data_IF_918433325001
#
_entry.id   IF_918433325001
#
_cell.length_a   1.000
_cell.length_b   1.000
_cell.length_c   1.000
_cell.angle_alpha   90.00
_cell.angle_beta   90.00
_cell.angle_gamma   90.00
#
_symmetry.space_group_name_H-M   'P 1'
#
loop_
_entity.id
_entity.type
_entity.pdbx_description
1 polymer ?
#
# COMPACT_ATOMS: atom_id res chain seq x y z
N UNK A 1 17.87 -6.78 20.28
CA UNK A 1 17.43 -5.38 20.14
C UNK A 1 15.93 -6.10 20.13
N UNK A 2 15.76 -5.40 20.34
CA UNK A 2 14.35 -5.07 20.38
C UNK A 2 14.00 -4.94 19.08
N UNK A 3 13.34 -5.03 18.64
CA UNK A 3 12.97 -5.35 17.79
C UNK A 3 11.28 -4.39 17.81
N UNK A 4 11.18 -3.77 16.60
CA UNK A 4 9.94 -3.83 16.73
C UNK A 4 8.59 -4.51 16.76
N UNK A 5 8.42 -5.55 17.06
CA UNK A 5 7.79 -6.44 16.91
C UNK A 5 6.24 -5.87 17.68
N UNK A 6 5.29 -6.46 16.71
CA UNK A 6 4.31 -6.07 16.56
C UNK A 6 3.28 -6.98 17.32
N UNK A 7 2.49 -6.41 18.40
CA UNK A 7 1.81 -7.60 19.48
C UNK A 7 0.97 -8.00 18.76
N UNK A 8 0.61 -9.47 18.78
CA UNK A 8 0.08 -10.44 17.79
C UNK A 8 -1.52 -10.02 17.59
N UNK A 9 -1.77 -9.58 18.43
CA UNK A 9 -3.60 -8.51 18.79
C UNK A 9 -3.56 -7.53 17.78
N UNK A 10 -2.49 -6.84 17.61
CA UNK A 10 -2.94 -5.50 16.87
C UNK A 10 -3.43 -5.47 15.66
N UNK A 11 -4.18 -4.36 15.30
CA UNK A 11 -4.79 -4.23 14.22
C UNK A 11 -3.25 -4.03 13.20
N UNK A 12 -3.68 -5.05 12.47
CA UNK A 12 -2.90 -4.57 10.73
C UNK A 12 -2.96 -2.88 10.96
N UNK A 13 -1.54 -2.93 10.02
CA UNK A 13 -1.75 -1.50 9.71
C UNK A 13 -1.49 -1.20 7.96
N UNK A 14 -2.14 -0.26 7.46
CA UNK A 14 -1.72 0.08 6.13
C UNK A 14 -1.58 1.19 5.44
N UNK A 15 -0.46 1.38 4.83
CA UNK A 15 -0.15 3.00 4.23
C UNK A 15 -0.97 3.30 3.05
N UNK A 16 -1.63 4.42 3.22
CA UNK A 16 -2.19 5.09 1.72
C UNK A 16 -1.34 6.43 1.57
N UNK A 17 -1.03 6.08 0.18
CA UNK A 17 0.00 7.35 -0.76
C UNK A 17 -1.19 7.81 -1.34
N UNK A 18 -1.73 9.27 -1.35
CA UNK A 18 -2.56 10.05 -2.66
C UNK A 18 -2.39 11.22 -2.25
N UNK A 19 -2.64 12.19 -3.10
CA UNK A 19 -1.87 13.65 -3.35
C UNK A 19 -3.58 13.95 -2.98
N UNK A 20 -4.54 13.09 -3.43
CA UNK A 20 -5.80 13.88 -3.07
C UNK A 20 -6.24 13.65 -1.92
N UNK A 21 -6.46 14.66 -0.93
CA UNK A 21 -7.18 14.46 0.96
C UNK A 21 -8.39 13.77 0.98
N UNK A 22 -9.00 14.10 -0.12
CA UNK A 22 -11.19 13.54 -0.06
C UNK A 22 -10.69 11.83 -0.84
N UNK A 23 -10.13 11.69 -1.31
CA UNK A 23 -9.36 10.33 -1.47
C UNK A 23 -8.71 9.30 -0.29
N UNK A 24 -7.66 10.16 -0.27
CA UNK A 24 -6.78 9.39 1.31
C UNK A 24 -7.73 9.53 2.11
N UNK A 25 -8.51 10.31 2.71
CA UNK A 25 -9.27 10.36 3.98
C UNK A 25 -10.25 9.25 3.91
N UNK A 26 -11.27 9.51 2.71
CA UNK A 26 -12.26 8.45 2.58
C UNK A 26 -11.14 6.94 2.21
N UNK A 27 -10.39 6.37 1.83
CA UNK A 27 -9.43 5.40 2.43
C UNK A 27 -9.53 4.94 3.43
N UNK A 28 -9.00 6.14 4.38
CA UNK A 28 -8.47 5.45 5.77
C UNK A 28 -10.13 5.35 6.43
N UNK A 29 -10.86 5.93 6.21
CA UNK A 29 -12.14 6.32 6.99
C UNK A 29 -12.52 4.72 6.37
N UNK A 30 -13.00 3.94 5.55
CA UNK A 30 -13.06 3.23 5.01
C UNK A 30 -12.46 1.85 6.33
N UNK A 31 -11.30 2.00 5.86
CA UNK A 31 -9.92 0.90 6.56
C UNK A 31 -10.49 0.56 7.84
N UNK A 32 -10.33 1.84 8.76
CA UNK A 32 -10.40 2.10 9.70
C UNK A 32 -11.64 1.34 10.37
N UNK A 33 -13.01 2.03 9.31
CA UNK A 33 -14.47 0.83 9.83
C UNK A 33 -14.61 -0.52 9.66
N UNK A 34 -13.71 -0.92 9.13
CA UNK A 34 -13.28 -2.32 9.05
C UNK A 34 -12.12 -3.03 9.89
N UNK A 35 -11.62 -2.72 11.10
CA UNK A 35 -10.87 -2.70 12.18
C UNK A 35 -9.08 -3.03 11.40
N UNK A 36 -8.85 -2.02 10.59
CA UNK A 36 -7.56 -1.85 10.01
C UNK A 36 -6.79 -0.30 10.61
N UNK A 37 -5.55 -0.35 10.66
CA UNK A 37 -5.24 0.87 11.05
C UNK A 37 -4.13 1.49 9.96
N UNK A 38 -4.22 3.18 9.86
CA UNK A 38 -4.25 3.50 8.40
C UNK A 38 -3.28 4.93 8.51
N UNK A 39 -2.25 4.49 8.07
CA UNK A 39 -1.48 5.52 7.77
C UNK A 39 -1.08 6.09 6.51
N UNK A 40 -1.23 7.99 6.63
CA UNK A 40 -1.41 8.41 5.03
C UNK A 40 -0.35 9.03 4.85
N UNK A 41 -0.10 8.99 3.55
CA UNK A 41 1.07 10.36 2.89
C UNK A 41 0.47 10.90 2.02
N UNK A 42 0.88 11.82 1.33
CA UNK A 42 0.30 12.90 0.46
C UNK A 42 1.23 12.53 -1.14
N UNK A 43 2.58 12.22 -0.43
CA UNK A 43 3.91 11.83 -1.66
C UNK A 43 4.49 10.60 -1.09
N UNK A 44 5.16 10.20 -2.37
CA UNK A 44 5.90 8.58 -1.88
C UNK A 44 7.29 9.33 -1.45
N UNK A 45 7.44 10.78 -1.24
CA UNK A 45 8.75 11.22 -0.27
C UNK A 45 8.03 11.58 1.43
N UNK A 46 7.02 11.93 1.33
CA UNK A 46 6.75 12.06 2.76
C UNK A 46 6.64 10.71 3.61
N UNK A 47 6.27 9.69 2.44
CA UNK A 47 6.36 7.96 2.90
C UNK A 47 7.78 7.83 3.51
N UNK A 48 8.42 8.04 3.03
CA UNK A 48 9.68 7.71 2.61
C UNK A 48 10.58 8.20 3.78
N UNK A 49 10.40 9.18 4.15
CA UNK A 49 10.73 10.37 5.48
C UNK A 49 10.21 9.85 6.95
N UNK A 50 8.71 9.09 6.50
CA UNK A 50 8.27 8.83 7.49
C UNK A 50 8.57 7.46 8.01
N UNK A 51 9.05 6.41 6.70
CA UNK A 51 9.60 5.01 7.18
C UNK A 51 10.10 4.99 8.22
N UNK A 52 10.00 4.57 9.46
CA UNK A 52 11.31 4.30 10.73
C UNK A 52 10.97 2.97 11.42
N UNK A 53 10.49 1.90 9.89
CA UNK A 53 10.83 0.43 10.46
C UNK A 53 9.69 -0.14 10.91
N UNK A 54 8.53 0.13 10.83
CA UNK A 54 7.03 -0.44 10.87
C UNK A 54 6.95 -1.07 10.09
N UNK A 55 6.42 -2.30 10.20
CA UNK A 55 5.70 -3.01 9.52
C UNK A 55 4.63 -3.03 9.23
N UNK A 56 4.56 -2.82 7.85
CA UNK A 56 2.97 -2.83 6.83
C UNK A 56 2.58 -4.23 6.40
N UNK A 57 1.09 -4.25 6.49
CA UNK A 57 0.43 -5.10 5.65
C UNK A 57 0.44 -4.80 4.54
N UNK A 58 0.16 -3.84 3.73
CA UNK A 58 0.73 -3.27 2.60
C UNK A 58 0.38 -1.78 2.32
N UNK A 59 0.79 -1.31 1.00
CA UNK A 59 0.70 -0.27 1.00
C UNK A 59 -0.21 -0.26 -0.13
N UNK A 60 -0.76 0.71 -0.36
CA UNK A 60 -1.94 1.25 -1.75
C UNK A 60 -2.00 2.68 -1.57
N UNK A 61 -0.64 2.88 -3.21
CA UNK A 61 -0.20 4.25 -3.67
C UNK A 61 -0.68 4.11 -5.48
N UNK A 62 -1.25 5.72 -4.98
CA UNK A 62 -1.59 6.03 -6.43
C UNK A 62 -0.55 5.79 -7.39
N UNK A 63 -0.75 5.58 -8.40
CA UNK A 63 0.39 5.46 -9.61
C UNK A 63 1.00 6.99 -9.93
N UNK A 64 -0.36 8.28 -9.70
CA UNK A 64 0.26 9.53 -10.38
C UNK A 64 0.22 10.28 -9.31
N UNK A 65 1.43 10.33 -8.57
CA UNK A 65 2.17 11.44 -7.41
C UNK A 65 3.32 12.74 -8.18
N UNK A 66 2.70 13.60 -7.29
CA UNK A 66 3.55 14.52 -7.45
C UNK A 66 5.01 14.44 -6.80
N UNK A 67 6.25 14.75 -7.73
CA UNK A 67 7.69 14.01 -7.47
C UNK A 67 7.42 12.97 -8.04
N UNK A 68 8.04 11.73 -6.86
CA UNK A 68 8.40 10.79 -7.51
C UNK A 68 7.05 10.14 -7.78
N UNK A 69 6.77 9.24 -8.56
CA UNK A 69 5.92 8.51 -8.82
C UNK A 69 5.23 7.53 -8.56
N UNK A 70 4.04 6.68 -8.06
CA UNK A 70 4.01 5.19 -7.47
C UNK A 70 4.98 3.84 -8.01
N UNK A 71 5.19 4.33 -9.82
CA UNK A 71 5.95 3.19 -10.20
C UNK A 71 7.86 3.55 -9.70
N UNK A 72 8.00 4.65 -9.74
CA UNK A 72 9.70 4.81 -9.10
C UNK A 72 9.82 4.71 -7.49
N UNK A 73 8.45 5.17 -6.60
CA UNK A 73 8.75 4.47 -5.58
C UNK A 73 8.46 2.50 -5.23
N UNK A 74 7.58 1.97 -6.24
CA UNK A 74 7.80 0.83 -6.02
C UNK A 74 9.26 0.10 -6.49
N UNK A 75 9.63 0.89 -7.67
CA UNK A 75 11.28 0.36 -7.95
C UNK A 75 12.16 0.59 -6.82
N UNK A 76 12.11 1.71 -6.09
CA UNK A 76 13.07 2.02 -4.60
C UNK A 76 12.86 0.99 -3.46
N UNK A 77 11.75 0.51 -3.77
CA UNK A 77 11.09 -0.04 -2.91
C UNK A 77 11.79 -1.48 -2.60
N UNK A 78 11.68 -2.11 -3.92
CA UNK A 78 12.11 -3.41 -4.37
C UNK A 78 13.59 -3.42 -4.51
N UNK A 79 14.29 -2.40 -5.31
CA UNK A 79 15.55 -2.31 -4.94
C UNK A 79 16.64 -1.99 -3.78
N UNK A 80 15.82 -1.47 -2.66
CA UNK A 80 16.25 -1.66 -1.47
C UNK A 80 15.98 -3.15 -0.67
N UNK A 81 15.38 -4.10 -1.14
CA UNK A 81 14.83 -4.99 -0.34
C UNK A 81 13.66 -5.65 0.09
N UNK A 82 12.84 -4.30 0.21
CA UNK A 82 11.72 -3.76 0.92
C UNK A 82 10.41 -4.70 -0.13
N UNK A 83 9.92 -5.74 0.37
CA UNK A 83 9.22 -6.59 0.01
C UNK A 83 7.48 -5.93 0.21
N UNK A 84 7.20 -5.11 0.84
CA UNK A 84 6.31 -4.71 0.83
C UNK A 84 5.03 -5.40 0.15
N UNK A 85 3.65 -5.86 0.08
CA UNK A 85 3.01 -5.83 -0.64
C UNK A 85 2.25 -4.47 -1.05
N UNK A 86 1.93 -4.17 -2.63
CA UNK A 86 2.20 -3.12 -3.23
C UNK A 86 0.87 -2.82 -3.97
N UNK A 87 0.15 -1.90 -3.55
CA UNK A 87 -1.47 -2.25 -4.76
C UNK A 87 -1.39 -1.09 -5.33
N UNK A 88 -1.18 -0.89 -6.56
CA UNK A 88 -1.48 0.64 -7.21
C UNK A 88 -3.24 1.28 -7.89
N UNK A 89 -3.11 2.52 -7.40
CA UNK A 89 -4.47 2.66 -7.80
C UNK A 89 -3.71 3.59 -9.44
N UNK A 90 -4.66 3.38 -10.06
CA UNK A 90 -4.48 3.99 -11.60
C UNK A 90 -5.72 4.35 -12.09
N UNK A 91 -5.40 5.21 -13.10
CA UNK A 91 -6.51 5.49 -14.10
C UNK A 91 -6.49 4.70 -15.17
N UNK A 92 -7.99 4.96 -15.83
CA UNK A 92 -8.18 4.11 -17.10
C UNK A 92 -7.05 4.17 -18.07
N UNK A 93 -6.11 5.52 -18.29
CA UNK A 93 -5.28 5.96 -19.15
C UNK A 93 -3.72 5.22 -18.63
N UNK A 94 -3.43 5.06 -17.12
CA UNK A 94 -2.35 4.45 -16.87
C UNK A 94 -2.52 3.15 -16.65
N UNK A 95 -3.38 2.12 -17.00
CA UNK A 95 -3.48 0.98 -16.97
C UNK A 95 -2.40 0.43 -17.79
N UNK A 96 -1.92 0.57 -18.25
CA UNK A 96 -0.68 -0.23 -19.32
C UNK A 96 0.56 0.21 -18.14
N UNK A 97 0.55 0.90 -17.80
CA UNK A 97 1.50 1.68 -16.95
C UNK A 97 1.61 0.77 -15.32
N UNK A 98 0.62 -0.04 -14.81
CA UNK A 98 0.21 -0.58 -13.76
C UNK A 98 0.48 -1.91 -14.47
N UNK A 99 0.03 -2.41 -15.51
CA UNK A 99 0.39 -3.66 -15.97
C UNK A 99 1.73 -4.01 -15.99
N UNK A 100 2.49 -3.01 -16.56
CA UNK A 100 4.07 -3.24 -16.54
C UNK A 100 4.77 -2.81 -15.18
N UNK A 101 3.76 -2.62 -13.93
CA UNK A 101 4.63 -3.21 -13.11
C UNK A 101 4.32 -4.00 -11.95
N UNK A 102 3.59 -4.46 -12.67
CA UNK A 102 2.88 -6.45 -12.13
C UNK A 102 4.28 -6.96 -12.22
N UNK A 103 4.78 -6.34 -13.70
CA UNK A 103 6.53 -7.25 -13.54
C UNK A 103 7.90 -6.70 -12.88
N UNK A 104 7.50 -5.65 -12.18
CA UNK A 104 8.80 -5.11 -11.63
C UNK A 104 7.95 -5.26 -10.06
N UNK A 105 7.25 -6.14 -9.41
CA UNK A 105 7.07 -5.94 -8.30
C UNK A 105 5.60 -5.86 -7.39
N UNK A 106 4.70 -4.93 -8.13
CA UNK A 106 3.55 -4.47 -7.41
C UNK A 106 2.44 -6.09 -7.25
N UNK A 107 2.05 -6.02 -6.33
CA UNK A 107 1.35 -7.00 -5.94
C UNK A 107 -0.28 -7.25 -6.77
N UNK A 108 -1.04 -5.39 -7.19
CA UNK A 108 -1.70 -5.81 -8.01
C UNK A 108 -2.12 -4.33 -8.09
N UNK A 109 -3.33 -3.99 -8.98
CA UNK A 109 -3.64 -2.61 -9.30
C UNK A 109 -5.33 -2.80 -9.20
N UNK A 110 -5.60 -1.42 -8.53
CA UNK A 110 -7.04 -1.46 -8.85
C UNK A 110 -7.55 0.25 -9.61
N UNK A 111 -8.36 -0.18 -10.78
CA UNK A 111 -8.66 1.03 -11.74
C UNK A 111 -9.35 1.86 -10.90
N UNK A 112 -9.13 3.19 -11.37
CA UNK A 112 -9.84 4.28 -10.96
C UNK A 112 -11.18 4.60 -11.91
N UNK A 113 -12.44 4.81 -11.41
CA UNK A 113 -13.02 4.44 -9.86
C UNK A 113 -13.30 3.18 -9.35
N UNK A 114 -13.28 3.36 -8.07
CA UNK A 114 -13.16 1.88 -7.69
C UNK A 114 -14.91 1.90 -7.08
N UNK A 115 -14.70 0.94 -6.65
CA UNK A 115 -16.27 0.91 -5.07
C UNK A 115 -15.31 0.23 -3.82
N UNK A 116 -15.88 0.61 -3.10
CA UNK A 116 -15.18 0.24 -1.54
C UNK A 116 -14.80 -1.08 -1.67
N UNK A 117 -15.73 -1.95 -1.83
CA UNK A 117 -15.41 -3.81 -1.91
C UNK A 117 -13.95 -4.00 -2.88
N UNK A 118 -13.66 -3.60 -3.89
CA UNK A 118 -12.74 -4.04 -4.68
C UNK A 118 -11.23 -3.14 -3.62
N UNK A 119 -11.34 -2.25 -2.75
CA UNK A 119 -10.37 -2.13 -1.81
C UNK A 119 -10.07 -2.93 -0.87
N UNK A 120 -11.34 -3.11 -0.20
CA UNK A 120 -11.51 -4.17 0.76
C UNK A 120 -11.20 -5.50 0.69
N UNK A 121 -11.35 -6.05 -0.64
CA UNK A 121 -10.69 -7.37 -0.85
C UNK A 121 -9.47 -7.55 -0.95
N UNK A 122 -8.80 -6.81 -1.60
CA UNK A 122 -7.49 -6.96 -1.68
C UNK A 122 -6.44 -6.41 -0.47
N UNK A 123 -6.86 -5.62 0.23
CA UNK A 123 -6.77 -5.48 2.16
C UNK A 123 -6.89 -6.55 2.73
N UNK A 124 -7.89 -7.24 2.47
CA UNK A 124 -7.89 -8.72 3.34
C UNK A 124 -8.26 -9.73 3.13
N UNK A 125 -7.15 -9.77 1.63
CA UNK A 125 -6.18 -10.67 1.52
C UNK A 125 -4.70 -11.05 1.51
N UNK A 126 -4.67 -9.32 1.90
CA UNK A 126 -3.06 -9.57 2.13
C UNK A 126 -3.04 -9.37 3.39
N UNK A 127 -4.05 -9.03 4.56
CA UNK A 127 -3.85 -9.14 6.18
C UNK A 127 -3.71 -10.33 6.12
N UNK A 128 -4.46 -11.46 5.40
CA UNK A 128 -4.61 -12.60 6.02
C UNK A 128 -3.74 -13.47 5.37
N UNK A 129 -2.90 -12.85 4.54
CA UNK A 129 -1.78 -13.61 4.12
C UNK A 129 -0.60 -14.24 5.28
N UNK A 130 -0.42 -15.55 5.56
CA UNK A 130 0.25 -15.98 6.39
C UNK A 130 1.73 -15.65 6.16
N UNK A 131 2.61 -15.19 7.50
CA UNK A 131 3.86 -15.22 7.08
C UNK A 131 4.74 -16.19 5.77
N UNK A 132 5.84 -15.93 5.57
CA UNK A 132 6.49 -16.64 4.48
C UNK A 132 7.00 -17.92 5.92
N UNK A 133 7.00 -17.86 6.24
CA UNK A 133 7.76 -19.23 7.85
C UNK A 133 6.96 -19.93 7.76
N UNK A 134 5.53 -19.05 8.39
CA UNK A 134 4.40 -20.39 8.38
C UNK A 134 3.76 -20.82 7.52
N UNK A 135 4.14 -20.56 6.31
CA UNK A 135 3.41 -20.98 5.19
C UNK A 135 4.00 -22.27 4.68
N UNK A 136 5.27 -22.73 5.23
CA UNK A 136 5.85 -23.94 4.73
C UNK A 136 5.40 -24.96 5.11
#
# INVERSE_FOLDING_TARGET
MAENKIPPDAPPLVGVIDPDPVARNGLRALLHRNGVDVSTFDSAESYLLAANGRHLACLIVDLLLPGMSGLELLRRLRSSGNDVPVVLLADESDVSTAVAAMREGATDFIEKPYHDVAVLKQVEKLIRRPPAAASA
#
